data_IF_810164364976
#
_entry.id   IF_810164364976
#
_cell.length_a   1.000
_cell.length_b   1.000
_cell.length_c   1.000
_cell.angle_alpha   90.00
_cell.angle_beta   90.00
_cell.angle_gamma   90.00
#
_symmetry.space_group_name_H-M   'P 1'
#
loop_
_entity.id
_entity.type
_entity.pdbx_description
1 polymer ?
#
# COMPACT_ATOMS: atom_id res chain seq x y z
N UNK A 1 10.72 -21.02 -3.09
CA UNK A 1 9.84 -19.99 -3.51
C UNK A 1 8.47 -20.58 -3.49
N UNK A 2 7.53 -19.67 -3.27
CA UNK A 2 6.28 -19.58 -2.82
C UNK A 2 5.38 -18.99 -4.46
N UNK A 3 4.76 -19.39 -5.38
CA UNK A 3 3.89 -18.59 -6.68
C UNK A 3 3.18 -17.42 -5.79
N UNK A 4 2.43 -16.59 -6.86
CA UNK A 4 1.82 -15.30 -6.52
C UNK A 4 0.73 -15.93 -5.81
N UNK A 5 -0.06 -17.09 -7.39
CA UNK A 5 -1.22 -17.42 -6.38
C UNK A 5 -1.54 -18.57 -5.98
N UNK A 6 -0.73 -19.16 -5.25
CA UNK A 6 -0.42 -19.80 -3.98
C UNK A 6 -0.53 -19.26 -2.54
N UNK A 7 0.32 -17.62 -3.00
CA UNK A 7 0.12 -16.76 -1.27
C UNK A 7 -1.30 -15.85 -1.35
N UNK A 8 -1.68 -15.60 -3.01
CA UNK A 8 -2.75 -15.07 -3.06
C UNK A 8 -3.80 -16.19 -2.05
N UNK A 9 -4.09 -17.21 -2.53
CA UNK A 9 -4.64 -18.58 -1.98
C UNK A 9 -4.68 -18.37 -0.14
N UNK A 10 -3.32 -18.64 0.18
CA UNK A 10 -3.21 -17.91 1.76
C UNK A 10 -3.41 -17.11 2.19
N UNK A 11 -3.63 -16.11 1.65
CA UNK A 11 -4.41 -14.72 2.17
C UNK A 11 -5.48 -14.23 2.24
N UNK A 12 -6.45 -15.15 1.41
CA UNK A 12 -7.91 -15.78 1.14
C UNK A 12 -8.29 -16.10 2.36
N UNK A 13 -7.32 -17.54 2.69
CA UNK A 13 -8.00 -18.11 3.90
C UNK A 13 -7.80 -17.54 4.88
N UNK A 14 -6.53 -16.71 5.22
CA UNK A 14 -6.54 -15.95 6.18
C UNK A 14 -7.54 -14.75 6.74
N UNK A 15 -7.83 -14.30 5.68
CA UNK A 15 -8.71 -13.03 5.44
C UNK A 15 -10.52 -13.84 5.81
N UNK A 16 -10.46 -14.78 5.55
CA UNK A 16 -11.97 -16.03 5.82
C UNK A 16 -11.92 -15.85 7.18
N UNK A 17 -10.44 -16.53 7.86
CA UNK A 17 -10.62 -17.19 9.42
C UNK A 17 -10.74 -15.56 10.24
N UNK A 18 -10.02 -14.36 10.04
CA UNK A 18 -10.23 -13.35 10.50
C UNK A 18 -11.23 -12.80 10.17
N UNK A 19 -12.02 -12.39 8.83
CA UNK A 19 -13.14 -12.16 9.13
C UNK A 19 -14.82 -12.51 9.60
N UNK A 20 -14.25 -13.72 9.47
CA UNK A 20 -15.43 -14.46 10.18
C UNK A 20 -15.30 -14.10 12.12
N UNK A 21 -14.26 -14.30 12.32
CA UNK A 21 -13.74 -13.94 14.18
C UNK A 21 -14.46 -12.58 14.07
N UNK A 22 -14.49 -11.76 13.56
CA UNK A 22 -14.41 -10.35 13.78
C UNK A 22 -16.23 -10.61 13.33
N UNK A 23 -17.15 -11.05 12.40
CA UNK A 23 -18.61 -10.96 12.17
C UNK A 23 -18.71 -11.80 13.33
N UNK A 24 -18.38 -12.66 13.80
CA UNK A 24 -18.85 -13.71 14.87
C UNK A 24 -19.33 -12.90 16.04
N UNK A 25 -18.19 -11.98 16.79
CA UNK A 25 -18.27 -11.28 17.81
C UNK A 25 -18.94 -10.25 17.70
N UNK A 26 -18.78 -9.28 16.70
CA UNK A 26 -19.87 -7.96 16.12
C UNK A 26 -21.12 -8.41 16.39
N UNK A 27 -21.26 -9.70 15.95
CA UNK A 27 -22.68 -9.95 15.76
C UNK A 27 -23.38 -10.37 16.99
N UNK A 28 -22.21 -10.97 17.87
CA UNK A 28 -23.00 -11.55 18.87
C UNK A 28 -23.30 -10.93 20.35
N UNK A 29 -22.09 -9.36 20.12
CA UNK A 29 -22.08 -8.10 21.16
C UNK A 29 -23.13 -7.58 20.61
N UNK A 30 -23.51 -7.21 19.24
CA UNK A 30 -24.67 -6.63 18.99
C UNK A 30 -25.91 -6.90 19.49
N UNK A 31 -25.92 -8.17 19.32
CA UNK A 31 -27.19 -8.94 19.54
C UNK A 31 -27.53 -8.58 20.36
N UNK A 32 -26.60 -8.93 21.91
CA UNK A 32 -26.94 -8.96 23.27
C UNK A 32 -27.65 -7.29 23.20
N UNK A 33 -26.54 -6.35 23.37
CA UNK A 33 -26.89 -5.52 23.29
C UNK A 33 -28.17 -5.04 22.94
N UNK A 34 -28.81 -5.28 22.16
CA UNK A 34 -29.80 -4.77 21.41
C UNK A 34 -31.03 -5.35 22.13
N UNK A 35 -30.81 -6.82 22.42
CA UNK A 35 -31.73 -6.98 23.61
C UNK A 35 -31.75 -7.09 24.73
N UNK A 36 -30.25 -6.34 25.06
CA UNK A 36 -30.14 -5.66 26.70
C UNK A 36 -30.44 -3.44 26.54
N UNK A 37 -31.32 -3.42 25.89
CA UNK A 37 -31.13 -1.64 25.49
C UNK A 37 -30.95 -0.74 26.61
N UNK A 38 -31.67 -1.09 27.49
CA UNK A 38 -31.46 -0.53 29.01
C UNK A 38 -30.20 -0.36 29.82
N UNK A 39 -29.19 -1.80 29.41
CA UNK A 39 -28.32 -2.28 30.19
C UNK A 39 -27.08 -0.64 29.92
N UNK A 40 -26.25 -0.53 31.20
CA UNK A 40 -25.47 0.17 31.81
C UNK A 40 -23.91 -0.04 30.62
N UNK A 41 -23.11 0.89 30.99
CA UNK A 41 -21.92 0.69 30.15
C UNK A 41 -21.09 -0.30 30.33
N UNK A 42 -21.17 -0.79 32.13
CA UNK A 42 -20.66 -1.60 32.52
C UNK A 42 -20.82 -3.45 32.47
N UNK A 43 -22.69 -3.43 32.36
CA UNK A 43 -23.59 -4.37 31.84
C UNK A 43 -22.61 -4.87 30.13
N UNK A 44 -23.00 -3.63 29.71
CA UNK A 44 -22.43 -4.30 27.92
C UNK A 44 -21.03 -4.62 28.08
N UNK A 45 -20.15 -4.06 29.01
CA UNK A 45 -18.68 -4.81 29.31
C UNK A 45 -18.58 -5.97 29.20
N UNK A 46 -18.94 -5.72 30.55
CA UNK A 46 -18.70 -7.34 30.87
C UNK A 46 -19.52 -8.51 30.32
N UNK A 47 -20.64 -8.47 29.48
CA UNK A 47 -21.01 -9.20 28.46
C UNK A 47 -20.13 -9.65 27.20
N UNK A 48 -19.81 -8.14 26.64
CA UNK A 48 -18.97 -8.27 25.20
C UNK A 48 -17.24 -9.01 25.84
N UNK A 49 -16.55 -9.22 27.11
CA UNK A 49 -15.66 -9.76 28.01
C UNK A 49 -15.81 -11.32 27.55
N UNK A 50 -17.66 -11.65 28.27
CA UNK A 50 -18.04 -13.24 27.98
C UNK A 50 -17.83 -13.80 26.73
N UNK A 51 -18.54 -12.65 25.64
CA UNK A 51 -18.64 -13.50 24.37
C UNK A 51 -17.20 -13.27 23.75
N UNK A 52 -16.42 -12.49 23.90
CA UNK A 52 -14.92 -12.29 23.52
C UNK A 52 -14.41 -13.66 23.56
N UNK A 53 -14.46 -13.60 25.08
CA UNK A 53 -13.63 -14.85 25.23
C UNK A 53 -14.08 -16.19 24.79
N UNK A 54 -15.54 -16.17 24.49
CA UNK A 54 -15.97 -17.97 23.86
C UNK A 54 -15.24 -17.78 22.54
N UNK A 55 -15.24 -17.13 21.84
CA UNK A 55 -15.07 -16.75 20.44
C UNK A 55 -13.32 -16.88 20.44
N UNK A 56 -12.62 -15.91 20.83
CA UNK A 56 -11.40 -15.61 20.79
C UNK A 56 -10.06 -16.74 20.58
N UNK A 57 -10.76 -17.23 21.77
CA UNK A 57 -10.07 -18.66 22.36
C UNK A 57 -10.24 -19.84 20.86
N UNK A 58 -11.50 -20.29 20.37
CA UNK A 58 -11.47 -20.84 19.51
C UNK A 58 -10.98 -20.39 18.17
N UNK A 59 -11.23 -19.22 17.67
CA UNK A 59 -10.17 -18.77 16.56
C UNK A 59 -8.55 -18.59 16.53
N UNK A 60 -8.35 -18.71 17.59
CA UNK A 60 -6.80 -18.35 17.98
C UNK A 60 -6.50 -19.91 17.53
N UNK A 61 -6.92 -20.85 18.19
CA UNK A 61 -6.82 -22.55 17.77
C UNK A 61 -7.34 -22.79 16.38
N UNK A 62 -8.05 -22.52 15.50
CA UNK A 62 -7.80 -22.63 13.98
C UNK A 62 -6.73 -21.98 13.61
N UNK A 63 -6.51 -20.07 13.30
CA UNK A 63 -5.57 -19.68 13.24
C UNK A 63 -4.42 -20.16 13.78
N UNK A 64 -3.62 -20.78 14.52
CA UNK A 64 -2.47 -21.34 14.75
C UNK A 64 -2.44 -22.65 14.04
N UNK A 65 -3.76 -23.82 14.09
CA UNK A 65 -3.27 -24.77 13.09
C UNK A 65 -3.28 -25.10 12.28
N UNK A 66 -3.86 -23.70 11.43
CA UNK A 66 -3.64 -23.57 10.08
C UNK A 66 -2.16 -22.84 9.14
N UNK A 67 -2.08 -22.28 10.50
CA UNK A 67 -0.61 -21.45 10.52
C UNK A 67 0.56 -22.90 10.64
N UNK A 68 0.45 -23.65 11.29
CA UNK A 68 1.41 -25.44 11.42
C UNK A 68 1.20 -26.19 10.57
N UNK A 69 -0.38 -26.35 10.11
CA UNK A 69 -0.36 -27.38 8.61
C UNK A 69 0.69 -26.20 7.61
N UNK A 70 0.38 -24.97 7.54
CA UNK A 70 1.03 -24.40 6.38
C UNK A 70 2.61 -24.32 6.56
N UNK A 71 2.90 -24.10 7.73
CA UNK A 71 4.12 -24.15 7.58
C UNK A 71 5.19 -25.56 7.38
N UNK A 72 4.59 -26.23 8.00
CA UNK A 72 4.78 -28.45 7.69
C UNK A 72 4.43 -28.26 5.98
N UNK A 73 4.33 -27.67 5.25
CA UNK A 73 3.00 -28.16 3.59
C UNK A 73 4.93 -27.09 3.02
N UNK A 74 5.24 -26.14 3.54
CA UNK A 74 6.17 -24.92 3.02
C UNK A 74 7.65 -25.70 3.43
N UNK A 75 7.58 -26.46 4.63
CA UNK A 75 9.26 -26.93 4.83
C UNK A 75 9.02 -28.49 3.91
N UNK A 76 8.40 -29.34 4.08
CA UNK A 76 7.86 -30.48 2.76
C UNK A 76 8.14 -30.13 1.54
N UNK A 77 7.47 -28.82 0.66
CA UNK A 77 8.28 -28.33 -0.30
C UNK A 77 9.40 -27.74 -0.37
N UNK A 78 10.52 -27.52 0.21
CA UNK A 78 11.35 -27.03 0.31
C UNK A 78 12.41 -28.43 0.44
N UNK A 79 11.75 -29.72 0.65
CA UNK A 79 12.66 -30.75 0.98
C UNK A 79 13.26 -30.93 1.89
N UNK A 80 13.05 -30.08 2.99
CA UNK A 80 13.35 -29.87 4.55
C UNK A 80 12.60 -30.79 5.60
N UNK A 81 13.26 -31.76 6.24
CA UNK A 81 12.37 -32.86 6.75
C UNK A 81 12.57 -31.86 8.77
N UNK A 82 11.24 -31.83 8.79
CA UNK A 82 11.30 -30.79 10.26
C UNK A 82 10.33 -31.34 11.18
N UNK A 83 10.59 -31.72 12.53
CA UNK A 83 9.53 -32.17 13.14
C UNK A 83 8.29 -31.19 13.14
N UNK A 84 6.92 -31.83 13.23
CA UNK A 84 5.29 -31.53 13.17
C UNK A 84 5.71 -30.33 13.83
N UNK A 85 5.04 -28.91 13.35
CA UNK A 85 5.31 -27.71 13.89
C UNK A 85 4.02 -27.87 14.85
N UNK A 86 4.42 -27.32 15.78
CA UNK A 86 3.60 -26.60 17.17
C UNK A 86 2.42 -25.58 16.68
N UNK A 87 1.06 -25.43 17.48
CA UNK A 87 0.51 -24.62 17.28
C UNK A 87 1.01 -23.58 19.21
N UNK A 88 0.49 -22.30 18.54
CA UNK A 88 1.01 -21.03 19.77
C UNK A 88 -0.33 -19.99 19.54
N UNK A 89 -1.10 -20.02 20.64
CA UNK A 89 -1.75 -18.80 20.90
C UNK A 89 -1.72 -17.68 21.33
N UNK A 90 -2.52 -16.44 20.87
CA UNK A 90 -1.90 -15.55 21.97
C UNK A 90 -2.98 -15.18 23.03
N UNK A 91 -4.27 -15.66 22.93
CA UNK A 91 -5.03 -15.54 23.79
C UNK A 91 -4.90 -15.42 25.55
N UNK A 92 -5.55 -14.37 25.89
CA UNK A 92 -5.08 -13.71 27.46
C UNK A 92 -6.36 -13.37 27.64
N UNK A 93 -7.03 -13.79 29.07
CA UNK A 93 -8.30 -13.74 29.18
C UNK A 93 -8.12 -12.14 29.78
N UNK A 94 -6.68 -11.92 30.35
CA UNK A 94 -6.31 -10.24 30.87
C UNK A 94 -6.24 -9.72 29.89
N UNK A 95 -5.95 -9.76 28.62
CA UNK A 95 -5.71 -8.87 27.47
C UNK A 95 -7.31 -8.76 26.73
N UNK A 96 -8.35 -10.00 26.89
CA UNK A 96 -9.67 -9.70 26.22
C UNK A 96 -10.16 -8.42 27.57
N UNK A 97 -10.57 -8.78 28.63
CA UNK A 97 -10.82 -7.35 29.73
C UNK A 97 -10.51 -6.30 29.55
N UNK A 98 -8.67 -5.76 29.38
CA UNK A 98 -8.81 -4.77 28.64
C UNK A 98 -8.67 -3.98 27.96
N UNK A 99 -9.22 -4.91 26.77
CA UNK A 99 -9.89 -4.51 25.23
C UNK A 99 -11.44 -4.08 25.52
N UNK A 100 -12.13 -4.88 25.91
CA UNK A 100 -13.48 -4.72 26.85
C UNK A 100 -13.33 -3.31 27.28
N UNK A 101 -12.60 -2.99 28.32
CA UNK A 101 -12.36 -1.53 29.24
C UNK A 101 -12.65 -0.33 28.10
N UNK A 102 -11.65 -0.80 26.83
CA UNK A 102 -11.12 0.37 26.25
C UNK A 102 -11.78 0.68 25.18
N UNK A 103 -12.38 -0.94 24.32
CA UNK A 103 -13.88 -0.21 23.37
C UNK A 103 -14.97 0.43 24.00
N UNK A 104 -15.52 0.13 25.40
CA UNK A 104 -16.66 0.01 25.78
C UNK A 104 -16.80 2.05 25.74
N UNK A 105 -15.54 2.67 25.79
CA UNK A 105 -15.31 4.46 25.24
C UNK A 105 -15.95 4.61 23.93
N UNK A 106 -16.46 3.68 23.72
CA UNK A 106 -17.34 3.90 21.91
C UNK A 106 -18.55 4.00 22.36
N UNK A 107 -19.16 3.15 23.17
CA UNK A 107 -20.35 3.29 23.12
C UNK A 107 -20.92 4.58 23.90
N UNK A 108 -20.37 5.72 24.21
CA UNK A 108 -20.32 7.29 25.03
C UNK A 108 -20.31 7.65 23.17
N UNK A 109 -19.53 7.39 22.28
CA UNK A 109 -19.47 8.65 21.04
C UNK A 109 -20.36 7.89 19.64
N UNK A 110 -20.41 6.34 19.77
CA UNK A 110 -21.22 5.75 18.42
C UNK A 110 -22.28 4.61 18.95
N UNK A 111 -22.29 4.54 20.05
CA UNK A 111 -23.18 3.67 20.86
C UNK A 111 -22.90 2.28 20.52
N UNK A 112 -23.76 1.17 20.35
CA UNK A 112 -23.25 -0.96 20.56
C UNK A 112 -22.91 -0.78 19.50
N UNK A 113 -23.39 -0.39 17.85
CA UNK A 113 -22.79 -0.65 16.84
C UNK A 113 -21.19 -0.52 16.61
N UNK A 114 -20.74 0.69 16.48
CA UNK A 114 -18.89 1.06 17.11
C UNK A 114 -18.61 0.23 17.76
N UNK A 115 -19.28 0.30 19.30
CA UNK A 115 -18.61 -1.14 20.59
C UNK A 115 -18.30 -2.69 19.82
N UNK A 116 -19.28 -2.68 19.47
CA UNK A 116 -19.89 -4.06 18.97
C UNK A 116 -18.35 -4.56 17.82
N UNK A 117 -18.42 -3.53 16.70
CA UNK A 117 -17.67 -3.50 15.42
C UNK A 117 -16.20 -3.63 16.08
N UNK A 118 -15.55 -2.97 17.04
CA UNK A 118 -14.34 -2.94 17.70
C UNK A 118 -14.26 -4.15 18.37
N UNK A 119 -14.82 -4.74 19.16
CA UNK A 119 -14.91 -5.99 19.61
C UNK A 119 -14.65 -7.13 18.57
N UNK A 120 -15.31 -7.06 17.59
CA UNK A 120 -15.24 -8.06 16.20
C UNK A 120 -13.29 -7.50 15.50
N UNK A 121 -13.26 -6.55 15.57
CA UNK A 121 -11.81 -6.29 14.86
C UNK A 121 -11.03 -6.23 15.90
N UNK A 122 -11.17 -6.68 17.40
CA UNK A 122 -10.27 -7.27 18.30
C UNK A 122 -10.20 -8.58 18.22
N UNK A 123 -10.92 -9.37 17.86
CA UNK A 123 -11.10 -10.95 17.81
C UNK A 123 -10.34 -11.69 16.45
N UNK A 124 -10.55 -10.68 15.10
CA UNK A 124 -9.61 -11.17 13.77
C UNK A 124 -8.13 -10.45 13.97
N UNK A 125 -7.79 -9.39 14.79
CA UNK A 125 -6.48 -9.31 14.92
C UNK A 125 -5.83 -10.09 15.90
N UNK A 126 -6.31 -10.70 16.78
CA UNK A 126 -5.67 -11.47 17.63
C UNK A 126 -5.94 -13.34 16.98
N UNK A 127 -6.46 -13.31 16.26
CA UNK A 127 -6.32 -14.35 15.39
C UNK A 127 -5.26 -14.15 14.31
N UNK A 128 -4.98 -13.58 14.14
CA UNK A 128 -3.83 -12.53 13.16
C UNK A 128 -2.29 -12.67 13.79
N UNK A 129 -2.65 -12.57 15.08
CA UNK A 129 -1.35 -12.72 16.03
C UNK A 129 -1.33 -13.31 16.14
N UNK A 130 -2.12 -14.91 16.49
CA UNK A 130 -1.84 -16.41 16.45
C UNK A 130 -1.40 -17.01 15.67
N UNK A 131 -1.73 -17.21 14.19
CA UNK A 131 -0.90 -17.09 13.34
C UNK A 131 0.17 -16.76 12.92
N UNK A 132 0.65 -15.55 13.05
CA UNK A 132 1.98 -14.83 13.12
C UNK A 132 3.19 -16.11 14.16
N UNK A 133 2.35 -16.32 15.36
CA UNK A 133 3.09 -16.55 16.48
C UNK A 133 3.82 -18.08 15.96
N UNK A 134 2.53 -18.26 15.64
CA UNK A 134 2.61 -19.87 15.02
C UNK A 134 4.01 -19.89 14.35
N UNK A 135 3.99 -19.14 13.05
CA UNK A 135 4.83 -19.33 12.21
C UNK A 135 6.51 -19.06 13.21
N UNK A 136 6.14 -17.85 13.54
CA UNK A 136 7.89 -17.37 14.70
C UNK A 136 8.26 -18.46 15.48
N UNK A 137 7.51 -19.10 16.12
CA UNK A 137 7.68 -19.93 17.48
C UNK A 137 8.65 -21.28 16.46
N UNK A 138 7.56 -21.62 15.84
CA UNK A 138 8.38 -22.98 14.83
C UNK A 138 9.58 -22.67 13.77
N UNK A 139 9.45 -21.69 13.30
CA UNK A 139 11.01 -20.92 13.06
C UNK A 139 12.06 -20.75 13.73
N UNK A 140 11.37 -19.54 14.62
CA UNK A 140 12.29 -19.90 16.52
C UNK A 140 13.10 -21.24 16.85
N UNK A 141 12.20 -22.84 16.84
CA UNK A 141 12.58 -23.69 17.04
C UNK A 141 13.57 -24.45 16.10
N UNK A 142 12.87 -24.17 14.85
CA UNK A 142 14.15 -24.80 13.22
C UNK A 142 15.49 -23.60 13.14
N UNK A 143 15.13 -22.92 13.15
CA UNK A 143 16.89 -22.03 13.05
C UNK A 143 18.30 -22.49 12.75
N UNK A 144 17.91 -23.83 13.31
CA UNK A 144 19.56 -24.14 13.57
C UNK A 144 19.84 -25.47 12.13
N UNK A 145 18.22 -25.64 11.31
CA UNK A 145 17.74 -26.06 10.51
C UNK A 145 17.63 -24.99 9.19
N UNK A 146 18.03 -24.56 9.44
CA UNK A 146 18.00 -23.19 8.34
C UNK A 146 16.55 -22.42 7.75
N UNK A 147 15.89 -22.52 9.27
CA UNK A 147 14.73 -21.65 9.04
C UNK A 147 14.40 -20.30 8.99
N UNK A 148 13.90 -19.51 8.35
CA UNK A 148 14.15 -17.83 8.98
C UNK A 148 12.55 -17.76 8.23
N UNK A 149 12.37 -16.52 8.65
CA UNK A 149 10.95 -15.73 8.09
C UNK A 149 11.20 -14.31 7.41
N UNK A 150 10.33 -14.07 6.63
CA UNK A 150 10.21 -12.65 5.49
C UNK A 150 8.53 -12.21 6.57
N UNK A 151 9.26 -10.96 6.59
CA UNK A 151 7.85 -10.04 5.98
C UNK A 151 7.41 -9.69 4.87
N UNK A 152 5.84 -9.81 4.66
CA UNK A 152 5.87 -9.97 2.99
C UNK A 152 4.52 -9.05 3.17
N UNK A 153 4.34 -7.70 2.04
CA UNK A 153 3.38 -7.04 2.11
C UNK A 153 2.43 -7.39 0.95
N UNK A 154 0.78 -7.64 1.16
CA UNK A 154 0.02 -8.11 0.69
C UNK A 154 -0.72 -7.19 -0.02
N UNK A 155 -0.14 -5.43 -0.03
CA UNK A 155 -0.83 -4.52 -0.87
C UNK A 155 -2.27 -4.18 -0.60
N UNK A 156 -2.96 -4.26 0.48
CA UNK A 156 -4.08 -3.58 0.89
C UNK A 156 -3.58 -1.99 1.80
N UNK A 157 -2.13 -2.13 2.57
CA UNK A 157 -1.76 -0.93 3.52
C UNK A 157 -0.15 -1.64 3.35
N UNK A 158 0.43 -0.86 2.96
CA UNK A 158 1.71 -0.56 3.21
C UNK A 158 2.33 0.17 3.75
N UNK A 159 2.48 0.68 4.88
CA UNK A 159 3.41 1.63 5.64
C UNK A 159 4.86 1.60 5.50
N UNK A 160 5.77 2.70 5.71
CA UNK A 160 6.80 2.50 5.52
C UNK A 160 7.58 1.77 6.53
N UNK A 161 7.10 1.43 7.73
CA UNK A 161 7.93 0.61 8.85
C UNK A 161 7.49 -1.06 8.02
N UNK A 162 6.40 -1.35 7.25
CA UNK A 162 6.36 -2.69 6.77
C UNK A 162 7.04 -2.75 5.87
N UNK A 163 7.32 -2.19 4.77
CA UNK A 163 7.82 -1.78 3.72
C UNK A 163 9.89 -2.34 4.13
N UNK A 164 10.12 -1.64 5.11
CA UNK A 164 11.22 -1.57 5.82
C UNK A 164 11.82 -2.87 6.47
N UNK A 165 10.72 -3.84 6.70
CA UNK A 165 10.81 -4.95 7.61
C UNK A 165 10.91 -5.96 6.36
N UNK A 166 9.82 -5.57 5.47
CA UNK A 166 10.56 -6.35 4.09
C UNK A 166 11.26 -6.80 3.29
N UNK A 167 12.00 -5.05 3.24
CA UNK A 167 13.08 -4.99 2.28
C UNK A 167 14.33 -5.95 2.89
N UNK A 168 14.29 -6.43 3.73
CA UNK A 168 15.49 -7.17 4.76
C UNK A 168 15.56 -8.52 4.03
N UNK A 169 14.72 -9.03 3.47
CA UNK A 169 14.11 -10.33 3.32
C UNK A 169 14.34 -11.44 4.55
N UNK A 170 14.51 -12.44 3.93
CA UNK A 170 13.98 -13.48 5.34
C UNK A 170 15.33 -13.82 6.29
N UNK A 171 14.94 -12.96 7.15
CA UNK A 171 16.55 -12.62 7.66
C UNK A 171 16.15 -12.95 9.13
N UNK A 172 14.83 -13.01 9.54
CA UNK A 172 14.02 -13.29 10.87
C UNK A 172 13.89 -14.27 11.45
N UNK A 173 14.35 -14.19 13.04
CA UNK A 173 14.19 -16.03 13.66
C UNK A 173 13.42 -15.41 14.97
N UNK A 174 13.11 -14.22 15.23
CA UNK A 174 12.24 -14.00 16.53
C UNK A 174 11.30 -12.75 16.11
N UNK A 175 10.23 -12.15 16.82
CA UNK A 175 9.33 -11.14 16.77
C UNK A 175 10.14 -9.96 16.96
N UNK A 176 10.97 -9.63 18.17
CA UNK A 176 11.96 -9.13 18.20
C UNK A 176 12.60 -8.34 16.83
N UNK A 177 13.40 -9.30 16.43
CA UNK A 177 13.97 -8.86 15.22
C UNK A 177 13.17 -8.39 13.90
N UNK A 178 11.79 -9.02 13.73
CA UNK A 178 10.94 -8.83 13.14
C UNK A 178 10.18 -7.48 13.57
N UNK A 179 10.31 -6.88 14.40
CA UNK A 179 9.62 -5.56 14.51
C UNK A 179 8.46 -5.08 15.86
N UNK A 180 8.36 -6.69 16.57
CA UNK A 180 7.59 -6.36 17.84
C UNK A 180 7.65 -5.24 18.19
N UNK A 181 8.28 -4.80 18.89
CA UNK A 181 8.70 -3.20 19.89
C UNK A 181 7.79 -2.28 19.17
N UNK A 182 7.67 -2.08 17.93
CA UNK A 182 6.77 -1.16 17.34
C UNK A 182 5.44 -1.36 17.08
N UNK A 183 4.94 -0.01 17.13
CA UNK A 183 3.01 0.11 17.06
C UNK A 183 2.81 -0.38 15.62
N UNK A 184 2.39 -1.20 15.36
CA UNK A 184 1.47 -1.84 14.28
C UNK A 184 0.17 -0.88 13.82
N UNK A 185 0.08 -0.62 13.01
CA UNK A 185 -1.57 0.53 13.05
C UNK A 185 -2.40 -0.48 12.65
N UNK A 186 -3.58 -0.20 12.97
CA UNK A 186 -4.82 -0.57 13.09
C UNK A 186 -4.90 -0.94 11.30
N UNK A 187 -5.37 -2.27 10.90
CA UNK A 187 -5.50 -2.61 9.72
C UNK A 187 -4.50 -3.39 9.33
N UNK A 188 -2.66 -3.12 9.83
CA UNK A 188 -1.93 -3.67 8.95
C UNK A 188 -2.11 -4.99 8.85
N UNK A 189 -1.35 -5.83 7.55
CA UNK A 189 -2.08 -6.49 6.76
C UNK A 189 -0.97 -7.92 6.41
N UNK A 190 0.50 -7.26 6.50
CA UNK A 190 1.81 -8.46 6.35
C UNK A 190 1.98 -9.59 6.65
N UNK A 191 2.14 -10.49 6.45
CA UNK A 191 2.85 -11.36 6.45
C UNK A 191 3.82 -11.94 6.79
N UNK A 192 4.02 -12.82 8.04
CA UNK A 192 5.16 -13.51 8.14
C UNK A 192 5.19 -14.80 7.21
N UNK A 193 6.32 -15.23 6.83
CA UNK A 193 6.29 -16.07 5.77
C UNK A 193 7.51 -16.58 5.78
N UNK A 194 7.09 -17.81 6.11
CA UNK A 194 8.50 -18.97 6.61
C UNK A 194 9.60 -19.07 5.01
N UNK A 195 10.76 -18.89 5.30
CA UNK A 195 11.96 -19.43 4.22
C UNK A 195 12.64 -20.45 4.73
N UNK A 196 13.14 -21.40 4.22
CA UNK A 196 14.20 -22.32 3.79
C UNK A 196 15.24 -22.19 3.14
N UNK A 197 15.45 -21.24 1.85
CA UNK A 197 16.39 -21.00 1.17
C UNK A 197 17.71 -20.25 2.12
N UNK A 198 18.94 -20.43 1.82
CA UNK A 198 20.36 -19.84 2.50
C UNK A 198 20.13 -18.81 2.07
N UNK A 199 20.04 -18.19 0.65
CA UNK A 199 20.17 -16.82 0.10
C UNK A 199 19.14 -15.78 0.76
N UNK A 200 19.06 -14.70 2.09
CA UNK A 200 17.95 -14.18 2.60
C UNK A 200 17.54 -13.22 2.12
N UNK A 201 18.00 -12.74 0.64
CA UNK A 201 17.19 -11.57 0.02
C UNK A 201 16.72 -12.79 -1.69
N UNK A 202 16.60 -14.21 -1.46
CA UNK A 202 15.36 -15.18 -2.18
C UNK A 202 14.07 -14.63 -2.23
N UNK A 203 13.67 -15.01 -3.69
CA UNK A 203 12.39 -14.45 -3.71
C UNK A 203 11.35 -15.44 -2.70
N UNK A 204 10.99 -14.71 -1.90
CA UNK A 204 10.09 -16.07 -1.10
C UNK A 204 9.20 -16.17 -1.60
N UNK A 205 8.17 -14.89 -1.85
CA UNK A 205 6.84 -15.10 -2.52
C UNK A 205 6.93 -14.18 -3.81
N UNK A 206 7.00 -15.17 -5.13
CA UNK A 206 6.72 -14.37 -6.13
C UNK A 206 6.06 -13.68 -6.49
N UNK A 207 7.12 -12.32 -7.12
CA UNK A 207 7.00 -10.67 -7.43
C UNK A 207 7.51 -10.09 -5.81
N UNK A 208 7.79 -10.47 -4.85
CA UNK A 208 7.93 -10.18 -3.89
C UNK A 208 9.93 -9.81 -3.75
N UNK A 209 10.23 -8.84 -4.02
CA UNK A 209 11.91 -8.84 -4.30
C UNK A 209 12.56 -8.26 -3.06
N UNK A 210 13.01 -8.30 -2.38
CA UNK A 210 13.17 -7.46 -1.28
C UNK A 210 14.45 -6.24 -1.25
N UNK A 211 15.12 -6.75 -2.65
CA UNK A 211 15.98 -5.55 -3.09
C UNK A 211 15.29 -4.16 -3.75
N UNK A 212 14.17 -4.73 -4.43
CA UNK A 212 13.37 -3.64 -4.91
C UNK A 212 12.52 -2.79 -3.66
N UNK A 213 12.01 -3.79 -3.26
CA UNK A 213 11.62 -3.70 -1.66
C UNK A 213 11.78 -2.20 -0.97
N UNK A 214 13.70 -2.84 -0.87
CA UNK A 214 14.41 -1.58 -0.49
C UNK A 214 14.73 -0.29 -1.05
N UNK A 215 14.24 -0.51 -2.35
CA UNK A 215 14.51 0.97 -3.40
C UNK A 215 13.07 1.80 -2.94
N UNK A 216 12.23 0.99 -2.67
CA UNK A 216 10.82 1.64 -2.30
C UNK A 216 10.79 2.23 -1.07
N UNK A 217 11.49 1.55 -0.09
CA UNK A 217 11.39 2.03 1.12
C UNK A 217 12.73 3.64 1.52
N UNK A 218 13.58 3.76 0.73
CA UNK A 218 14.05 4.43 0.40
C UNK A 218 13.29 5.84 -0.60
N UNK A 219 12.24 5.49 -1.52
CA UNK A 219 11.09 6.55 -1.91
C UNK A 219 10.49 6.85 -0.92
N UNK A 220 9.73 5.94 0.31
CA UNK A 220 8.66 5.97 1.21
C UNK A 220 9.59 7.10 1.90
N UNK A 221 10.87 7.05 2.71
CA UNK A 221 11.59 8.07 3.54
C UNK A 221 11.25 9.21 2.95
N UNK A 222 11.88 9.71 1.86
CA UNK A 222 11.76 10.70 0.87
C UNK A 222 10.38 10.93 1.56
N UNK A 223 8.85 10.48 0.93
CA UNK A 223 7.71 11.36 1.00
C UNK A 223 7.72 11.64 2.82
N UNK A 224 7.66 10.51 3.06
CA UNK A 224 7.56 10.62 4.85
C UNK A 224 8.14 11.87 5.36
N UNK A 225 8.90 12.72 4.77
CA UNK A 225 9.86 13.70 5.02
C UNK A 225 9.49 15.10 4.53
N UNK A 226 8.27 15.13 3.17
CA UNK A 226 8.05 16.17 2.41
C UNK A 226 7.28 17.04 3.77
N UNK A 227 7.22 18.36 3.46
CA UNK A 227 6.38 19.08 4.43
C UNK A 227 5.25 19.72 4.29
N UNK A 228 5.29 19.79 2.51
CA UNK A 228 4.71 20.20 1.82
C UNK A 228 3.07 19.34 1.41
N UNK A 229 3.36 18.07 1.66
CA UNK A 229 2.41 17.34 1.64
C UNK A 229 1.73 17.19 2.93
N UNK A 230 -0.14 16.89 2.90
CA UNK A 230 -0.60 16.20 4.34
C UNK A 230 -0.47 14.92 4.07
N UNK A 231 -0.60 14.09 4.94
CA UNK A 231 -0.71 12.36 5.25
C UNK A 231 -1.81 11.67 4.03
N UNK A 232 -2.63 12.47 3.62
CA UNK A 232 -3.45 11.52 2.92
C UNK A 232 -2.98 11.89 1.05
N UNK A 233 -2.54 13.29 0.84
CA UNK A 233 -1.42 13.17 -0.65
C UNK A 233 -0.05 12.36 -0.42
N UNK A 234 0.68 11.99 1.02
CA UNK A 234 1.38 10.98 1.48
C UNK A 234 1.29 9.56 0.99
N UNK A 235 0.33 9.39 1.45
CA UNK A 235 -0.48 7.83 1.15
C UNK A 235 -0.84 7.86 -0.10
N UNK A 236 -1.06 8.40 -1.21
CA UNK A 236 -1.96 8.35 -2.27
C UNK A 236 -0.26 8.13 -3.37
N UNK A 237 1.01 9.17 -3.00
CA UNK A 237 2.26 9.19 -3.48
C UNK A 237 2.64 8.28 -3.33
N UNK A 238 3.10 7.22 -1.78
CA UNK A 238 3.03 5.94 -1.62
C UNK A 238 2.61 4.80 -2.17
N UNK A 239 1.10 4.87 -2.52
CA UNK A 239 0.63 3.88 -2.80
C UNK A 239 0.62 4.15 -4.63
N UNK A 240 0.92 5.44 -5.52
CA UNK A 240 1.84 5.24 -6.48
C UNK A 240 3.55 5.12 -6.81
N UNK A 241 3.92 5.47 -6.09
CA UNK A 241 6.03 4.75 -5.46
C UNK A 241 5.53 2.99 -5.86
N UNK A 242 4.81 2.27 -5.43
CA UNK A 242 4.36 0.88 -5.22
C UNK A 242 4.07 0.19 -6.78
N UNK A 243 3.58 1.14 -7.12
CA UNK A 243 2.88 0.23 -8.87
C UNK A 243 3.84 0.73 -9.91
N UNK A 244 4.69 1.53 -9.99
CA UNK A 244 5.71 2.13 -11.09
C UNK A 244 6.86 1.24 -10.73
N UNK A 245 7.43 0.99 -12.12
CA UNK A 245 8.87 0.35 -12.60
C UNK A 245 9.80 0.52 -11.32
N UNK A 246 10.56 -0.20 -10.59
CA UNK A 246 11.52 0.57 -9.80
C UNK A 246 12.40 1.26 -10.38
N UNK A 247 12.86 0.53 -11.53
CA UNK A 247 14.26 1.04 -12.22
C UNK A 247 13.84 2.69 -12.33
N UNK A 248 12.60 3.41 -12.58
CA UNK A 248 12.18 4.12 -12.96
C UNK A 248 12.52 5.26 -11.70
N UNK A 249 12.82 4.80 -10.77
CA UNK A 249 12.72 5.70 -9.18
C UNK A 249 13.73 5.56 -8.19
N UNK A 250 14.25 4.10 -8.85
CA UNK A 250 15.43 3.62 -7.63
C UNK A 250 17.02 4.83 -7.93
N UNK A 251 17.32 4.64 -6.75
CA UNK A 251 18.26 6.24 -6.57
C UNK A 251 18.30 7.08 -6.66
N UNK A 252 17.24 7.59 -6.88
CA UNK A 252 16.56 8.89 -7.25
C UNK A 252 16.19 9.67 -5.65
N UNK A 253 16.69 11.25 -6.52
CA UNK A 253 15.86 11.65 -5.26
C UNK A 253 14.57 12.59 -5.57
N UNK A 254 13.85 12.33 -5.25
CA UNK A 254 12.36 12.87 -5.50
C UNK A 254 12.78 14.52 -5.60
N UNK A 255 11.87 14.71 -6.13
CA UNK A 255 11.12 16.15 -6.91
C UNK A 255 10.79 16.68 -5.77
N UNK A 256 10.10 18.02 -5.68
CA UNK A 256 9.12 18.56 -5.13
C UNK A 256 7.75 18.96 -5.59
N UNK A 257 7.25 19.55 -4.69
CA UNK A 257 5.89 20.07 -5.12
C UNK A 257 5.36 21.15 -4.62
N UNK A 258 4.60 22.54 -5.58
CA UNK A 258 4.42 23.78 -4.75
C UNK A 258 2.79 23.76 -5.25
N UNK A 259 1.31 23.49 -4.54
CA UNK A 259 0.09 23.32 -4.53
C UNK A 259 0.04 24.89 -4.52
N UNK A 260 -0.26 25.80 -5.69
CA UNK A 260 -0.78 27.12 -6.08
C UNK A 260 -2.13 26.46 -6.07
N UNK A 261 -2.53 25.68 -7.34
CA UNK A 261 -3.76 25.37 -7.70
C UNK A 261 -4.30 23.98 -6.14
N UNK A 262 -4.90 23.80 -5.59
CA UNK A 262 -5.29 23.08 -4.23
C UNK A 262 -5.29 21.43 -5.00
N UNK A 263 -4.54 20.84 -4.78
CA UNK A 263 -4.61 19.20 -5.08
C UNK A 263 -5.98 18.32 -5.61
N UNK A 264 -6.96 18.75 -4.38
CA UNK A 264 -8.36 18.48 -4.57
C UNK A 264 -8.77 18.90 -5.76
N UNK A 265 -9.12 20.10 -6.22
CA UNK A 265 -9.03 20.85 -7.67
C UNK A 265 -8.65 20.22 -8.86
N UNK A 266 -7.40 19.76 -8.72
CA UNK A 266 -7.18 18.78 -9.89
C UNK A 266 -7.87 17.79 -10.39
N UNK A 267 -7.66 17.54 -11.66
CA UNK A 267 -8.07 16.24 -12.31
C UNK A 267 -7.28 15.27 -11.89
N UNK A 268 -8.25 13.72 -11.83
CA UNK A 268 -6.70 12.86 -11.52
C UNK A 268 -5.83 12.77 -12.68
N UNK A 269 -5.80 12.68 -13.47
CA UNK A 269 -4.76 12.62 -14.39
C UNK A 269 -3.65 13.36 -14.75
N UNK A 270 -4.45 14.91 -13.68
CA UNK A 270 -3.36 15.89 -13.37
C UNK A 270 -2.06 15.57 -12.32
N UNK A 271 -3.07 15.27 -11.56
CA UNK A 271 -2.36 14.22 -10.09
C UNK A 271 -1.32 12.96 -10.48
N UNK A 272 -2.01 12.50 -11.24
CA UNK A 272 -1.33 11.26 -11.61
C UNK A 272 0.02 11.93 -12.32
N UNK A 273 0.46 12.71 -13.55
CA UNK A 273 1.53 12.95 -13.75
C UNK A 273 2.56 13.49 -13.16
N UNK A 274 1.68 14.58 -11.90
CA UNK A 274 2.69 15.46 -11.27
C UNK A 274 3.14 14.34 -10.07
N UNK A 275 2.55 13.51 -9.89
CA UNK A 275 3.11 12.74 -8.59
C UNK A 275 4.15 11.53 -9.53
N UNK A 276 3.99 10.80 -10.83
CA UNK A 276 5.05 10.76 -11.32
C UNK A 276 6.01 11.66 -11.68
N UNK A 277 6.22 13.04 -12.27
CA UNK A 277 6.96 13.79 -12.49
C UNK A 277 7.85 13.56 -10.99
N UNK A 278 6.94 14.08 -9.48
CA UNK A 278 8.38 13.94 -8.60
C UNK A 278 8.85 12.51 -8.46
N UNK A 279 8.22 11.07 -7.94
CA UNK A 279 8.71 10.42 -8.28
C UNK A 279 10.36 10.60 -9.16
N UNK A 280 10.02 11.15 -10.16
CA UNK A 280 11.31 11.09 -11.54
C UNK A 280 12.13 12.11 -10.62
N UNK A 281 12.02 13.02 -9.93
CA UNK A 281 12.86 14.09 -9.42
C UNK A 281 12.67 15.24 -9.78
N UNK A 282 11.39 15.38 -10.78
CA UNK A 282 11.00 17.24 -11.45
C UNK A 282 10.41 17.37 -10.05
N UNK A 283 10.81 19.02 -9.84
CA UNK A 283 10.33 20.10 -9.50
C UNK A 283 8.95 21.25 -9.88
N UNK A 284 7.92 21.17 -9.23
CA UNK A 284 6.52 21.41 -9.67
C UNK A 284 6.21 22.13 -9.22
N UNK A 285 5.54 23.11 -9.72
CA UNK A 285 4.76 24.15 -9.27
C UNK A 285 3.52 24.09 -9.66
N UNK A 286 1.99 23.88 -9.62
CA UNK A 286 0.71 23.97 -10.22
C UNK A 286 0.47 25.57 -9.86
N UNK A 287 -0.51 26.22 -11.43
CA UNK A 287 -0.61 27.33 -11.69
C UNK A 287 -2.25 27.16 -11.48
N UNK A 288 -2.37 28.28 -10.78
CA UNK A 288 -3.82 28.86 -10.82
C UNK A 288 -4.24 29.34 -11.83
N UNK A 289 -6.02 28.67 -12.77
CA UNK A 289 -6.73 29.69 -13.35
C UNK A 289 -6.88 30.86 -13.28
N UNK A 290 -6.33 31.88 -14.18
CA UNK A 290 -7.26 32.80 -14.44
C UNK A 290 -8.32 32.82 -15.13
N UNK A 291 -9.32 33.62 -14.54
CA UNK A 291 -11.11 33.31 -15.39
C UNK A 291 -10.65 34.29 -16.47
N UNK A 292 -10.21 35.01 -16.33
CA UNK A 292 -10.12 36.29 -17.26
C UNK A 292 -8.93 36.00 -18.72
N UNK A 293 -8.49 34.90 -18.32
CA UNK A 293 -7.15 34.41 -19.22
C UNK A 293 -7.72 34.03 -20.40
N UNK A 294 -7.15 34.30 -21.74
CA UNK A 294 -7.58 33.25 -23.25
C UNK A 294 -7.22 32.24 -22.96
N UNK A 295 -6.23 31.58 -22.30
CA UNK A 295 -6.00 30.13 -21.97
C UNK A 295 -5.29 30.09 -20.64
N UNK A 296 -5.40 28.99 -19.76
CA UNK A 296 -4.28 28.95 -18.50
C UNK A 296 -3.37 27.68 -18.94
N UNK A 297 -2.26 27.75 -18.28
CA UNK A 297 -1.51 26.26 -18.33
C UNK A 297 -1.24 25.98 -16.91
N UNK A 298 -1.50 24.20 -17.22
CA UNK A 298 -1.24 23.89 -15.87
C UNK A 298 0.07 23.69 -14.52
N UNK A 299 0.63 23.62 -15.06
CA UNK A 299 2.51 23.63 -14.23
C UNK A 299 3.25 24.86 -14.95
N UNK A 300 4.36 24.55 -13.87
CA UNK A 300 5.53 25.25 -13.67
C UNK A 300 6.44 24.60 -13.20
N UNK A 301 7.72 24.22 -14.04
CA UNK A 301 8.62 23.63 -13.78
C UNK A 301 9.62 24.16 -14.53
N UNK A 302 11.04 24.53 -13.39
CA UNK A 302 12.43 25.50 -13.81
C UNK A 302 11.98 26.82 -14.18
N UNK A 303 11.21 27.56 -13.47
CA UNK A 303 10.61 28.44 -14.38
C UNK A 303 10.11 28.96 -15.44
N UNK A 304 9.58 27.54 -16.20
CA UNK A 304 9.17 27.41 -17.43
C UNK A 304 7.68 26.54 -17.42
N UNK A 305 6.94 27.28 -17.91
CA UNK A 305 5.70 26.90 -18.23
C UNK A 305 5.52 25.47 -18.66
N UNK A 306 4.61 24.28 -18.41
CA UNK A 306 4.05 23.40 -18.95
C UNK A 306 2.58 23.41 -19.21
N UNK A 307 2.23 22.48 -20.34
CA UNK A 307 0.82 22.08 -20.33
C UNK A 307 0.90 20.56 -20.01
N UNK A 308 -0.09 20.17 -19.57
CA UNK A 308 -0.36 18.77 -19.00
C UNK A 308 -1.67 18.19 -19.79
N UNK A 309 -1.36 17.20 -20.33
CA UNK A 309 -2.16 16.28 -21.42
C UNK A 309 -2.60 14.75 -21.12
N UNK A 310 -3.58 14.57 -21.18
CA UNK A 310 -3.68 12.76 -21.06
C UNK A 310 -4.07 12.50 -22.08
N UNK A 311 -3.20 11.02 -22.90
CA UNK A 311 -3.32 10.74 -24.31
C UNK A 311 -4.68 9.23 -24.22
N UNK A 312 -5.16 9.13 -24.77
CA UNK A 312 -6.00 7.36 -24.53
C UNK A 312 -6.20 6.39 -25.98
N UNK A 313 -4.97 7.31 -27.08
CA UNK A 313 -4.59 6.81 -27.92
C UNK A 313 -3.44 7.12 -28.89
N UNK A 314 -2.61 6.50 -29.35
CA UNK A 314 -1.98 7.18 -30.44
C UNK A 314 -2.00 7.37 -31.81
N UNK A 315 -3.55 7.86 -32.20
CA UNK A 315 -3.80 8.52 -33.50
C UNK A 315 -4.61 9.36 -32.85
N UNK A 316 -5.99 9.69 -33.07
CA UNK A 316 -6.43 10.51 -32.76
C UNK A 316 -6.26 11.62 -31.65
N UNK A 317 -5.83 10.91 -30.19
CA UNK A 317 -5.92 11.69 -29.13
C UNK A 317 -4.65 12.40 -29.35
N UNK A 318 -3.32 11.43 -29.58
CA UNK A 318 -2.57 12.55 -29.72
C UNK A 318 -1.95 13.75 -30.85
N UNK A 319 -3.01 13.71 -31.60
CA UNK A 319 -3.17 14.42 -32.76
C UNK A 319 -4.00 15.69 -32.09
N UNK A 320 -5.26 15.77 -31.16
CA UNK A 320 -5.89 16.61 -30.98
C UNK A 320 -4.93 17.33 -29.34
N UNK A 321 -4.57 16.18 -28.90
CA UNK A 321 -4.01 17.28 -27.81
C UNK A 321 -2.65 17.86 -27.69
N UNK A 322 -2.30 17.44 -28.79
CA UNK A 322 -0.80 18.23 -29.06
C UNK A 322 -1.50 19.45 -29.64
N UNK A 323 -2.71 19.39 -30.79
CA UNK A 323 -3.04 20.79 -31.13
C UNK A 323 -3.78 21.51 -30.50
N UNK A 324 -4.52 20.95 -29.12
CA UNK A 324 -4.79 21.61 -28.02
C UNK A 324 -3.82 22.62 -27.63
N UNK A 325 -2.96 21.60 -26.88
CA UNK A 325 -1.47 22.82 -26.22
C UNK A 325 -0.87 23.52 -26.90
N UNK A 326 -0.85 23.56 -28.21
CA UNK A 326 -0.29 24.57 -29.26
C UNK A 326 -1.33 25.83 -29.55
N UNK A 327 -2.45 25.38 -29.00
CA UNK A 327 -3.60 26.34 -29.11
C UNK A 327 -3.89 27.21 -28.17
N UNK A 328 -3.83 26.85 -26.69
CA UNK A 328 -3.27 27.01 -25.73
C UNK A 328 -2.05 28.71 -25.31
N UNK A 329 -0.97 27.91 -26.00
CA UNK A 329 0.07 28.38 -26.18
C UNK A 329 -0.03 30.08 -27.12
N UNK A 330 -0.22 29.56 -28.38
CA UNK A 330 -0.93 30.67 -28.80
C UNK A 330 -1.52 31.87 -28.58
N UNK A 331 -2.61 31.48 -27.98
CA UNK A 331 -3.68 32.25 -27.60
C UNK A 331 -3.39 32.81 -26.21
N UNK A 332 -1.74 32.83 -25.39
CA UNK A 332 -1.44 33.18 -24.55
C UNK A 332 -0.07 34.04 -25.09
N UNK A 333 0.08 34.10 -26.29
CA UNK A 333 0.85 35.20 -27.12
C UNK A 333 2.76 34.51 -26.72
N UNK A 334 3.01 33.39 -26.22
CA UNK A 334 4.27 33.02 -25.60
C UNK A 334 5.22 32.46 -26.75
N UNK A 335 6.15 33.11 -26.45
CA UNK A 335 7.85 33.26 -28.06
C UNK A 335 7.76 31.94 -28.20
N UNK A 336 8.17 31.33 -26.67
CA UNK A 336 8.89 30.01 -26.60
C UNK A 336 7.66 28.83 -27.79
N UNK A 337 8.71 27.74 -28.01
CA UNK A 337 7.71 26.75 -28.35
C UNK A 337 6.99 26.07 -27.18
N UNK A 338 6.04 25.01 -27.40
CA UNK A 338 5.33 24.56 -26.50
C UNK A 338 5.77 23.70 -25.54
N UNK A 339 5.73 23.53 -24.28
CA UNK A 339 6.42 22.50 -23.44
C UNK A 339 5.40 21.95 -22.74
N UNK A 340 4.81 20.41 -22.35
CA UNK A 340 4.09 19.76 -22.79
C UNK A 340 4.62 18.75 -21.82
N UNK A 341 3.94 17.90 -20.80
CA UNK A 341 3.48 16.42 -19.88
C UNK A 341 2.31 16.12 -20.64
N UNK A 342 3.12 14.72 -21.42
CA UNK A 342 2.23 13.76 -21.53
C UNK A 342 1.67 12.69 -21.47
N UNK A 343 0.95 12.30 -20.08
CA UNK A 343 0.44 10.84 -19.66
C UNK A 343 -0.47 9.73 -20.19
N UNK A 344 -0.45 9.17 -20.12
CA UNK A 344 -0.39 7.83 -20.94
C UNK A 344 -1.30 6.71 -20.59
N UNK A 345 -2.00 7.51 -19.15
CA UNK A 345 -3.16 6.61 -18.68
C UNK A 345 -4.15 6.12 -19.26
N UNK A 346 -4.40 5.15 -19.46
CA UNK A 346 -5.97 4.66 -19.92
C UNK A 346 -5.35 4.24 -21.16
N UNK A 347 -4.25 4.80 -22.02
CA UNK A 347 -4.07 4.05 -23.43
C UNK A 347 -4.04 2.57 -23.31
N UNK A 348 -5.35 2.25 -24.72
CA UNK A 348 -4.75 0.81 -25.29
C UNK A 348 -3.20 0.82 -25.87
N UNK A 349 -3.20 1.74 -26.37
CA UNK A 349 -1.87 1.42 -27.45
C UNK A 349 -0.70 1.68 -26.45
N UNK A 350 0.29 1.34 -27.34
CA UNK A 350 1.65 0.93 -26.30
C UNK A 350 2.23 2.09 -26.09
N UNK A 351 3.51 2.61 -24.88
CA UNK A 351 4.08 3.63 -24.77
C UNK A 351 5.23 3.65 -25.43
N UNK A 352 5.67 3.00 -26.46
CA UNK A 352 6.80 3.08 -27.36
C UNK A 352 5.91 3.90 -28.66
N UNK A 353 4.80 3.46 -28.72
CA UNK A 353 4.29 3.69 -30.17
C UNK A 353 3.74 5.47 -29.79
N UNK A 354 3.03 5.17 -28.79
CA UNK A 354 2.90 6.69 -28.10
C UNK A 354 3.98 7.69 -27.95
N UNK A 355 5.21 7.72 -28.28
CA UNK A 355 6.45 8.42 -27.79
C UNK A 355 6.66 8.99 -29.70
N UNK A 356 6.84 7.44 -30.23
CA UNK A 356 7.17 7.50 -31.63
C UNK A 356 5.93 8.51 -32.71
N UNK A 357 4.73 8.22 -32.32
CA UNK A 357 3.16 9.00 -32.72
C UNK A 357 3.55 10.29 -32.16
N UNK A 358 4.58 10.79 -31.40
CA UNK A 358 4.18 12.24 -30.44
C UNK A 358 5.77 13.12 -31.21
N UNK A 359 6.87 12.34 -31.45
CA UNK A 359 7.86 12.73 -32.06
C UNK A 359 7.63 12.81 -33.47
N UNK A 360 6.47 12.17 -34.30
CA UNK A 360 6.85 12.59 -35.92
C UNK A 360 5.53 14.12 -35.47
N UNK A 361 5.27 14.05 -34.63
CA UNK A 361 3.98 15.33 -35.02
C UNK A 361 5.16 16.63 -33.95
N UNK A 362 5.96 16.74 -33.44
CA UNK A 362 6.73 17.50 -32.79
C UNK A 362 7.48 18.70 -33.57
N UNK A 363 7.43 19.85 -33.31
CA UNK A 363 7.98 20.56 -34.10
C UNK A 363 9.32 21.07 -33.54
N UNK A 364 10.40 22.07 -34.51
CA UNK A 364 11.12 22.42 -34.14
C UNK A 364 11.00 23.45 -32.45
N UNK A 365 12.07 22.97 -31.29
CA UNK A 365 11.98 23.87 -30.34
C UNK A 365 10.75 22.89 -29.21
N UNK A 366 9.89 22.08 -29.78
CA UNK A 366 9.16 22.03 -28.50
C UNK A 366 9.73 20.93 -27.71
N UNK A 367 9.57 20.69 -26.52
CA UNK A 367 9.72 19.60 -25.81
C UNK A 367 8.48 19.04 -24.57
N UNK A 368 8.89 17.98 -25.18
CA UNK A 368 7.63 17.00 -24.51
C UNK A 368 8.23 15.66 -23.70
N UNK A 369 7.69 15.57 -22.28
CA UNK A 369 7.62 14.32 -21.37
C UNK A 369 6.43 13.76 -21.40
N UNK A 370 7.24 12.91 -21.98
CA UNK A 370 6.23 11.59 -22.05
C UNK A 370 5.91 10.64 -20.83
N UNK A 371 4.54 10.20 -20.22
CA UNK A 371 4.79 9.54 -18.37
C UNK A 371 4.26 8.35 -19.07
N UNK A 372 4.58 7.06 -18.92
CA UNK A 372 3.65 5.80 -18.76
C UNK A 372 3.22 5.85 -17.71
N UNK A 373 2.25 4.77 -17.83
CA UNK A 373 1.33 3.99 -16.62
C UNK A 373 2.23 3.63 -15.28
N UNK A 374 3.44 3.29 -16.01
CA UNK A 374 4.86 2.50 -15.03
C UNK A 374 5.54 3.05 -14.66
N UNK A 375 5.25 4.86 -14.58
CA UNK A 375 6.01 5.94 -14.09
C UNK A 375 7.43 6.12 -14.68
N UNK A 376 7.82 5.27 -15.82
CA UNK A 376 8.84 5.41 -16.56
C UNK A 376 8.85 6.94 -17.76
N UNK A 377 9.45 8.32 -17.49
CA UNK A 377 9.74 9.26 -18.43
C UNK A 377 10.38 9.15 -19.89
N UNK A 378 10.26 9.26 -20.79
CA UNK A 378 10.73 9.44 -21.93
C UNK A 378 10.59 11.41 -22.36
N UNK A 379 11.99 11.95 -22.24
CA UNK A 379 11.82 13.44 -23.06
C UNK A 379 11.99 13.13 -24.09
N UNK A 380 11.43 13.81 -25.05
CA UNK A 380 11.17 14.59 -26.75
C UNK A 380 11.85 15.89 -26.52
N UNK A 381 13.15 16.09 -26.86
CA UNK A 381 13.60 17.27 -26.99
C UNK A 381 14.70 16.92 -28.46
N UNK A 382 15.30 18.33 -28.10
CA UNK A 382 16.08 18.41 -29.24
C UNK A 382 15.69 18.18 -30.76
N UNK A 383 14.59 18.32 -31.80
CA UNK A 383 14.39 18.42 -32.94
C UNK A 383 15.17 19.60 -33.72
#
# INVERSE_FOLDING_TARGET
>A
MISSAEFAAYNRAVARIGDKAASDVEASVLAWCRANASASVAEKREAAKLIMDGYIQGYDDIAAEFAAEWYDHRAQKSGVALDQAITMTTYKPESVDDVARYQAKKLAKGGDAEFAKACGEYARNDAFRSLNETIIANVGRDKDRGARFARVPTGFETCTFCLMLASRGAVYHTRKSAGEWKHFHRGCDCKVVPSFEDDPYAEVVEGVKPRELQERYKVFKQIDLMKTLDDSNKKELKERALKVDVGSIAGKKLGSVKYVKQRDLLEEHEKAGIDYLLLNGFDVETIVEDPDASANLDISMNDELWEMKNLTNCASSVSNQVKRARIKWFKLGLSSPSRCVFTNEGNRDGFGETCAALEKRRRHGEVFLVVSGSGVIHVLKDK
#
